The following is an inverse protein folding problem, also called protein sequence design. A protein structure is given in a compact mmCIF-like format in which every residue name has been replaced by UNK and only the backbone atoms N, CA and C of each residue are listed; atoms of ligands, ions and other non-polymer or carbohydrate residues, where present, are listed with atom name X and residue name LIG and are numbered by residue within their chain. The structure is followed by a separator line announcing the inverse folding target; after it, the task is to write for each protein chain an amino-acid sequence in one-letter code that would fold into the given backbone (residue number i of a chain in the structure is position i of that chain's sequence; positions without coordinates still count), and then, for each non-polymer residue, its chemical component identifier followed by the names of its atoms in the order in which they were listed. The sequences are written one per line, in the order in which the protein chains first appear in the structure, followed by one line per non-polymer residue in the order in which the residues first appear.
data_IF_188589229260
#
_entry.id   IF_188589229260
#
_cell.length_a   1.000
_cell.length_b   1.000
_cell.length_c   1.000
_cell.angle_alpha   90.00
_cell.angle_beta   90.00
_cell.angle_gamma   90.00
#
_symmetry.space_group_name_H-M   'P 1'
#
loop_
_entity.id
_entity.type
_entity.pdbx_description
1 polymer ?
#
# COMPACT_ATOMS: atom_id res chain seq x y z
N UNK A 1 1.82 20.84 7.07
CA UNK A 1 1.56 20.00 5.70
C UNK A 1 0.61 19.02 5.97
N UNK A 2 -0.46 18.58 4.88
CA UNK A 2 -1.01 16.83 5.25
C UNK A 2 0.17 16.14 5.19
N UNK A 3 -0.27 14.78 5.77
CA UNK A 3 0.26 13.40 5.83
C UNK A 3 0.15 12.86 4.56
N UNK A 4 1.32 11.71 4.06
CA UNK A 4 0.74 10.99 3.17
C UNK A 4 -0.20 9.69 3.12
N UNK A 5 -1.30 9.93 2.65
CA UNK A 5 -2.18 8.61 3.18
C UNK A 5 -2.00 7.66 2.04
N UNK A 6 -1.98 6.75 2.98
CA UNK A 6 -1.19 4.92 2.34
C UNK A 6 -2.56 4.16 2.33
N UNK A 7 -2.92 3.79 1.09
CA UNK A 7 -4.39 2.58 1.00
C UNK A 7 -3.41 1.18 0.99
N UNK A 8 -3.59 0.51 2.42
CA UNK A 8 -2.96 -0.79 2.83
C UNK A 8 -3.73 -2.08 2.41
N UNK A 9 -3.69 -2.85 1.68
CA UNK A 9 -4.42 -3.68 1.07
C UNK A 9 -4.23 -4.68 1.35
N UNK A 10 -4.36 -5.51 2.41
CA UNK A 10 -4.04 -6.74 3.26
C UNK A 10 -5.40 -7.93 3.68
N UNK A 11 -5.02 -8.94 3.45
CA UNK A 11 -5.96 -10.04 3.96
C UNK A 11 -6.16 -9.74 5.87
N UNK A 12 -7.49 -9.99 6.39
CA UNK A 12 -7.95 -9.53 7.34
C UNK A 12 -6.91 -10.56 8.30
N UNK A 13 -6.58 -9.79 9.38
CA UNK A 13 -5.45 -10.37 10.31
C UNK A 13 -6.71 -11.48 11.63
N UNK A 14 -5.69 -12.47 11.57
CA UNK A 14 -7.07 -13.05 12.68
C UNK A 14 -6.88 -13.41 14.23
N UNK A 15 -5.84 -13.11 14.39
CA UNK A 15 -5.66 -13.00 15.76
C UNK A 15 -4.44 -11.70 16.00
N UNK A 16 -3.95 -10.96 14.89
CA UNK A 16 -2.58 -10.16 15.71
C UNK A 16 -2.81 -8.90 14.59
N UNK A 17 -2.72 -7.82 15.00
CA UNK A 17 -2.53 -6.73 14.53
C UNK A 17 -1.46 -6.77 13.35
N UNK A 18 -1.88 -5.99 11.80
CA UNK A 18 -0.65 -6.85 10.74
C UNK A 18 0.46 -5.71 11.08
N UNK A 19 1.79 -6.22 11.15
CA UNK A 19 3.19 -5.61 11.33
C UNK A 19 3.37 -4.46 10.70
N UNK A 20 3.09 -4.65 9.11
CA UNK A 20 3.50 -3.94 8.06
C UNK A 20 2.50 -3.04 8.29
N UNK A 21 1.27 -2.77 8.97
CA UNK A 21 -0.14 -1.70 9.02
C UNK A 21 0.70 -0.67 10.31
N UNK A 22 1.40 -1.77 11.35
CA UNK A 22 2.15 -0.87 12.59
C UNK A 22 3.11 -0.17 12.10
N UNK A 23 3.91 -1.13 11.71
CA UNK A 23 5.14 0.00 11.12
C UNK A 23 5.01 1.94 10.39
N UNK A 24 4.11 1.41 9.68
CA UNK A 24 3.44 2.49 8.37
C UNK A 24 3.28 3.89 9.82
N UNK A 25 1.97 2.98 10.59
CA UNK A 25 1.16 3.91 11.26
C UNK A 25 2.60 4.75 12.33
N UNK A 26 3.67 3.92 12.86
CA UNK A 26 4.51 4.31 13.62
C UNK A 26 4.64 5.38 13.65
N UNK A 27 5.60 5.37 12.02
CA UNK A 27 6.43 6.33 10.95
C UNK A 27 5.46 7.42 10.43
N UNK A 28 3.68 7.46 11.31
CA UNK A 28 3.31 8.69 10.74
C UNK A 28 2.57 9.00 9.89
N UNK A 29 3.01 7.93 9.06
CA UNK A 29 1.73 7.75 7.61
C UNK A 29 0.45 8.06 7.99
N UNK A 30 -0.49 8.51 7.23
CA UNK A 30 -2.16 8.32 7.74
C UNK A 30 -2.46 6.98 6.96
N UNK A 31 -2.80 6.03 7.03
CA UNK A 31 -3.37 4.78 6.55
C UNK A 31 -4.80 4.22 6.83
N UNK A 32 -5.05 3.98 5.75
CA UNK A 32 -6.57 3.75 5.24
C UNK A 32 -6.54 1.79 5.13
N UNK A 33 -7.40 1.47 5.28
CA UNK A 33 -6.66 -0.31 5.36
C UNK A 33 -8.19 -0.54 4.21
N UNK A 34 -8.06 -1.72 3.49
CA UNK A 34 -8.94 -2.53 2.71
C UNK A 34 -8.41 -4.32 2.86
N UNK A 35 -9.36 -4.70 3.69
CA UNK A 35 -9.19 -6.03 3.46
C UNK A 35 -9.49 -7.40 2.34
N UNK A 36 -9.80 -6.90 1.21
CA UNK A 36 -9.59 -7.01 0.18
C UNK A 36 -9.48 -6.27 -1.33
N UNK A 37 -9.46 -6.75 -1.92
CA UNK A 37 -9.11 -5.87 -3.22
C UNK A 37 -10.51 -5.43 -3.82
N UNK A 38 -11.54 -5.82 -3.78
CA UNK A 38 -12.84 -5.48 -4.04
C UNK A 38 -13.01 -3.95 -2.87
N UNK A 39 -12.69 -4.45 -1.76
CA UNK A 39 -12.97 -3.01 -1.00
C UNK A 39 -12.08 -1.91 -1.24
N UNK A 40 -10.79 -2.55 -1.77
CA UNK A 40 -9.75 -1.32 -2.45
C UNK A 40 -10.37 -0.78 -3.48
N UNK A 41 -10.65 -1.44 -4.58
CA UNK A 41 -11.21 -0.70 -5.61
C UNK A 41 -12.51 0.24 -5.23
N UNK A 42 -13.60 -0.30 -4.03
CA UNK A 42 -14.43 0.65 -3.96
C UNK A 42 -14.21 2.27 -2.76
N UNK A 43 -12.51 1.90 -1.96
CA UNK A 43 -11.49 2.90 -1.69
C UNK A 43 -11.36 3.77 -2.35
N UNK A 44 -10.75 3.30 -3.52
CA UNK A 44 -9.89 4.28 -4.80
C UNK A 44 -11.15 5.10 -4.90
N UNK A 45 -11.97 4.74 -5.65
CA UNK A 45 -13.16 5.27 -6.65
C UNK A 45 -13.92 6.63 -5.14
N UNK A 46 -13.85 5.74 -4.39
CA UNK A 46 -14.47 6.96 -3.39
C UNK A 46 -13.90 8.20 -2.77
N UNK A 47 -12.70 7.79 -2.28
CA UNK A 47 -11.11 8.22 -2.00
C UNK A 47 -9.86 8.55 -2.83
N UNK A 48 -10.33 9.44 -4.48
CA UNK A 48 -9.44 9.25 -5.07
C UNK A 48 -8.26 10.40 -4.91
N UNK A 49 -8.00 10.54 -3.86
CA UNK A 49 -6.55 11.17 -3.66
C UNK A 49 -5.68 10.14 -2.30
N UNK A 50 -5.79 9.46 -2.36
CA UNK A 50 -4.65 8.46 -2.00
C UNK A 50 -3.93 8.66 -2.43
N UNK A 51 -2.76 8.44 -2.12
CA UNK A 51 -1.14 8.98 -2.26
C UNK A 51 -0.65 7.51 -2.68
N UNK A 52 -0.85 6.36 -2.12
CA UNK A 52 -0.05 5.53 -2.38
C UNK A 52 -0.80 4.10 -2.04
N UNK A 53 -0.68 3.03 -2.97
CA UNK A 53 -1.25 2.18 -2.80
C UNK A 53 -0.54 1.13 -2.31
N UNK A 54 -0.21 0.34 -1.23
CA UNK A 54 0.34 -1.07 -0.85
C UNK A 54 -0.06 -1.97 -1.06
N UNK A 55 -0.37 -3.13 -1.71
CA UNK A 55 -0.91 -4.56 -1.55
C UNK A 55 -0.05 -5.41 -1.25
N UNK A 56 -1.08 -6.91 -0.78
CA UNK A 56 0.14 -8.01 -1.09
C UNK A 56 -0.41 -8.58 -2.39
N UNK A 57 0.30 -9.11 -2.69
CA UNK A 57 0.59 -9.99 -4.29
C UNK A 57 -0.73 -10.93 -3.98
N UNK A 58 -0.29 -12.05 -3.32
CA UNK A 58 -1.13 -13.19 -2.82
C UNK A 58 -2.77 -13.12 -2.98
N UNK A 59 -3.11 -11.55 -2.69
CA UNK A 59 -4.39 -11.99 -2.78
C UNK A 59 -5.06 -11.64 -3.89
N UNK A 60 -6.53 -12.52 -4.05
CA UNK A 60 -6.81 -12.46 -5.43
C UNK A 60 -7.78 -11.20 -5.95
N UNK A 61 -7.01 -10.72 -7.23
CA UNK A 61 -7.74 -9.75 -7.83
C UNK A 61 -6.72 -8.29 -7.57
N UNK A 62 -5.88 -8.68 -7.05
CA UNK A 62 -4.61 -7.79 -6.85
C UNK A 62 -4.45 -6.93 -8.12
N UNK A 63 -4.31 -7.67 -9.52
CA UNK A 63 -3.96 -7.00 -10.77
C UNK A 63 -5.37 -6.34 -11.08
N UNK A 64 -6.40 -6.16 -10.97
CA UNK A 64 -7.83 -5.61 -11.40
C UNK A 64 -7.51 -4.08 -10.18
N UNK A 65 -7.14 -4.39 -8.61
CA UNK A 65 -7.02 -3.40 -8.28
C UNK A 65 -6.02 -2.57 -8.57
N UNK A 66 -4.54 -2.55 -8.78
CA UNK A 66 -3.58 -1.89 -9.31
C UNK A 66 -3.88 -1.77 -10.52
N UNK A 67 -4.94 -2.36 -11.04
CA UNK A 67 -5.49 -1.38 -12.76
C UNK A 67 -6.20 -0.24 -12.62
N UNK A 68 -7.21 -0.54 -11.45
CA UNK A 68 -8.57 0.13 -10.53
C UNK A 68 -7.36 1.48 -10.55
N UNK A 69 -6.36 1.55 -9.60
CA UNK A 69 -5.50 2.72 -8.93
C UNK A 69 -4.89 3.63 -10.06
N UNK A 70 -4.21 2.78 -10.88
CA UNK A 70 -3.89 3.28 -12.11
C UNK A 70 -4.80 4.54 -13.12
N UNK A 71 -6.29 3.77 -13.13
CA UNK A 71 -7.13 4.50 -14.20
C UNK A 71 -7.43 5.79 -13.70
N UNK A 72 -7.60 5.72 -12.03
CA UNK A 72 -7.92 6.95 -11.50
C UNK A 72 -6.67 8.09 -11.45
N UNK A 73 -5.67 7.09 -11.44
CA UNK A 73 -4.73 8.26 -11.41
C UNK A 73 -3.16 7.41 -11.79
N UNK A 74 -2.48 7.57 -12.81
CA UNK A 74 -1.34 7.05 -14.05
C UNK A 74 -0.34 7.28 -13.04
N UNK A 75 -0.13 7.86 -12.46
CA UNK A 75 1.01 8.51 -11.46
C UNK A 75 1.02 8.14 -9.93
N UNK A 76 -0.30 7.46 -9.38
CA UNK A 76 -0.65 6.77 -8.25
C UNK A 76 0.68 5.67 -7.71
N UNK A 77 1.27 5.76 -7.06
CA UNK A 77 2.72 4.89 -7.01
C UNK A 77 1.40 3.16 -6.61
N UNK A 78 1.73 2.15 -7.19
CA UNK A 78 1.58 1.20 -6.32
C UNK A 78 2.43 0.06 -6.33
N UNK A 79 2.88 -0.33 -4.71
CA UNK A 79 3.54 -0.73 -4.12
C UNK A 79 3.37 -2.29 -3.91
N UNK A 80 3.52 -3.67 -4.65
CA UNK A 80 3.20 -4.73 -3.94
C UNK A 80 4.34 -5.40 -3.00
N UNK A 81 3.66 -6.40 -1.80
CA UNK A 81 4.37 -7.12 -1.21
C UNK A 81 4.05 -8.44 -1.37
N UNK A 82 5.40 -9.59 -0.86
CA UNK A 82 5.07 -10.61 -1.61
C UNK A 82 5.76 -11.34 -0.89
N UNK A 83 5.60 -12.42 -0.17
CA UNK A 83 6.65 -14.17 0.55
C UNK A 83 7.00 -14.51 -0.90
N UNK A 84 6.83 -14.90 -2.16
CA UNK A 84 7.03 -15.08 -3.12
C UNK A 84 7.53 -13.80 -4.16
N UNK A 85 8.94 -14.08 -4.76
CA UNK A 85 9.73 -12.97 -5.58
C UNK A 85 9.18 -13.57 -7.55
N UNK A 86 8.23 -14.69 -7.29
CA UNK A 86 8.29 -14.94 -8.64
C UNK A 86 6.51 -14.50 -8.98
N UNK A 87 6.03 -13.32 -8.24
CA UNK A 87 4.63 -13.54 -8.33
C UNK A 87 4.84 -11.84 -9.05
N UNK A 88 4.25 -11.66 -9.76
CA UNK A 88 4.18 -9.93 -10.79
C UNK A 88 3.06 -9.29 -11.03
N UNK A 89 2.75 -7.96 -10.73
CA UNK A 89 1.91 -7.60 -11.42
C UNK A 89 2.22 -6.20 -12.07
N UNK A 90 1.99 -6.68 -13.79
CA UNK A 90 2.32 -5.26 -14.41
C UNK A 90 2.12 -3.91 -14.11
N UNK A 91 1.15 -3.58 -13.79
CA UNK A 91 0.84 -2.19 -13.03
C UNK A 91 1.14 -1.51 -11.65
N UNK A 92 2.35 -2.97 -11.15
CA UNK A 92 2.84 -2.50 -10.14
C UNK A 92 4.27 -1.66 -10.23
N UNK A 93 4.45 -0.42 -9.18
CA UNK A 93 5.56 -0.04 -9.57
C UNK A 93 7.17 -0.49 -8.87
N UNK A 94 6.64 -0.97 -7.45
CA UNK A 94 7.61 -1.87 -7.04
C UNK A 94 7.23 -2.95 -6.30
N UNK A 95 7.83 -3.69 -6.17
CA UNK A 95 7.86 -5.33 -5.42
C UNK A 95 9.38 -4.93 -4.41
N UNK A 96 8.67 -5.22 -3.08
CA UNK A 96 9.07 -6.02 -1.75
C UNK A 96 8.82 -7.29 -1.22
N UNK A 97 9.78 -7.90 -0.67
CA UNK A 97 9.61 -8.67 0.31
C UNK A 97 8.70 -8.35 1.50
N UNK A 98 7.72 -9.23 1.06
CA UNK A 98 6.42 -8.81 2.82
C UNK A 98 7.30 -9.45 3.97
N UNK A 99 8.11 -10.15 3.91
CA UNK A 99 9.39 -9.91 4.88
C UNK A 99 10.11 -8.93 5.76
N UNK A 100 10.07 -8.27 4.67
CA UNK A 100 11.19 -6.64 5.23
C UNK A 100 10.35 -5.39 5.41
N UNK A 101 9.72 -4.93 6.41
CA UNK A 101 9.21 -4.33 6.50
C UNK A 101 9.51 -3.01 6.55
N UNK A 102 11.14 -3.04 7.02
CA UNK A 102 11.73 -1.46 7.13
C UNK A 102 11.67 -1.50 5.52
N UNK A 103 12.44 -1.71 4.71
CA UNK A 103 12.45 -1.96 3.04
C UNK A 103 11.49 -0.90 2.19
N UNK A 104 10.13 -1.38 3.25
CA UNK A 104 8.56 -0.83 2.71
C UNK A 104 8.77 0.65 3.21
N UNK A 105 9.16 0.54 4.48
CA UNK A 105 9.40 2.23 5.54
C UNK A 105 10.15 2.89 4.32
N UNK A 106 11.19 2.56 4.24
CA UNK A 106 12.44 3.83 3.60
C UNK A 106 12.21 3.99 2.27
N UNK A 107 11.47 3.02 1.51
CA UNK A 107 10.89 3.25 0.02
C UNK A 107 9.90 4.37 0.22
N UNK A 108 8.85 4.51 1.30
CA UNK A 108 8.12 5.22 1.81
C UNK A 108 8.39 6.73 1.79
N UNK A 109 9.20 6.59 2.98
CA UNK A 109 10.12 7.82 3.04
C UNK A 109 10.71 8.67 2.04
N UNK A 110 11.17 7.41 0.70
CA UNK A 110 12.03 8.19 0.18
C UNK A 110 11.14 9.13 -1.09
N UNK A 111 9.84 8.46 -1.47
CA UNK A 111 8.49 8.93 -1.79
C UNK A 111 8.30 10.30 -1.41
N UNK A 112 7.72 10.15 0.10
CA UNK A 112 6.86 11.27 0.53
C UNK A 112 7.72 12.03 1.42
N UNK A 113 9.03 11.49 1.84
CA UNK A 113 9.55 12.21 3.05
C UNK A 113 9.07 11.10 4.14
N UNK A 114 9.51 12.00 5.62
CA UNK A 114 9.39 11.21 7.25
C UNK A 114 8.48 12.13 7.51
N UNK A 115 7.22 11.64 7.89
CA UNK A 115 6.44 12.46 8.54
C UNK A 115 7.12 13.19 9.99
N UNK A 116 7.79 12.44 10.07
CA UNK A 116 8.27 12.67 12.00
C UNK A 116 8.43 14.00 12.22
N UNK A 117 9.39 14.25 10.45
CA UNK A 117 10.43 15.24 10.73
C UNK A 117 9.66 16.51 9.70
N UNK A 118 8.76 16.53 9.70
CA UNK A 118 7.66 17.38 9.02
C UNK A 118 7.42 18.63 9.91
N UNK A 119 8.05 19.71 9.97
CA UNK A 119 7.70 20.65 11.07
C UNK A 119 6.08 21.78 10.43
#
# INVERSE_FOLDING_TARGET
MARSTILMVEPEPNEALSVRKLVIETAKFNVTTAYSTREARELLKKFPQMDCVVMIAEMPGCENAARTAKSINSQLPVILLSANRNLQCYKADHHISSHEPEELLDLLRSMFGDPRKAA
#
